data_IF_019234610947
#
_entry.id   IF_019234610947
#
_cell.length_a   1.000
_cell.length_b   1.000
_cell.length_c   1.000
_cell.angle_alpha   90.00
_cell.angle_beta   90.00
_cell.angle_gamma   90.00
#
_symmetry.space_group_name_H-M   'P 1'
#
loop_
_entity.id
_entity.type
_entity.pdbx_description
1 polymer ?
#
# COMPACT_ATOMS: atom_id res chain seq x y z
N UNK A 1 5.78 1.02 31.79
CA UNK A 1 6.71 -0.58 31.66
C UNK A 1 6.04 -1.22 31.76
N UNK A 2 5.17 -2.44 31.02
CA UNK A 2 4.12 -3.16 31.70
C UNK A 2 4.69 -4.35 31.30
N UNK A 3 5.73 -5.02 32.37
CA UNK A 3 5.90 -6.20 31.89
C UNK A 3 4.92 -7.28 32.27
N UNK A 4 4.45 -8.05 30.70
CA UNK A 4 3.93 -9.26 31.18
C UNK A 4 3.96 -10.29 30.62
N UNK A 5 5.04 -11.40 31.32
CA UNK A 5 5.18 -13.04 31.21
C UNK A 5 4.04 -13.44 32.14
N UNK A 6 3.28 -12.76 32.95
CA UNK A 6 2.95 -13.93 33.91
C UNK A 6 0.88 -13.10 34.00
N UNK A 7 0.76 -14.58 34.17
CA UNK A 7 -0.90 -14.81 34.02
C UNK A 7 -1.36 -13.80 34.87
N UNK A 8 -0.97 -13.61 35.75
CA UNK A 8 -1.63 -12.43 36.50
C UNK A 8 -1.91 -11.27 35.84
N UNK A 9 -1.22 -10.55 34.99
CA UNK A 9 -1.27 -9.39 34.43
C UNK A 9 -2.29 -8.95 33.33
N UNK A 10 -2.48 -10.74 32.09
CA UNK A 10 -3.36 -10.46 31.24
C UNK A 10 -4.33 -10.95 32.08
N UNK A 11 -4.99 -11.35 33.67
CA UNK A 11 -5.92 -11.56 34.18
C UNK A 11 -6.22 -10.05 34.90
N UNK A 12 -5.44 -9.20 34.98
CA UNK A 12 -5.20 -8.02 35.23
C UNK A 12 -6.40 -7.03 34.44
N UNK A 13 -5.44 -7.00 33.08
CA UNK A 13 -6.03 -6.05 31.98
C UNK A 13 -7.26 -6.74 31.50
N UNK A 14 -7.75 -7.96 31.29
CA UNK A 14 -8.73 -8.60 31.55
C UNK A 14 -10.22 -7.82 32.39
N UNK A 15 -9.54 -8.25 33.60
CA UNK A 15 -10.42 -7.68 34.51
C UNK A 15 -10.92 -5.72 34.41
N UNK A 16 -9.46 -5.20 34.21
CA UNK A 16 -9.90 -3.66 33.83
C UNK A 16 -10.44 -3.29 32.78
N UNK A 17 -10.66 -4.15 32.01
CA UNK A 17 -12.00 -4.04 30.60
C UNK A 17 -13.33 -4.74 31.49
N UNK A 18 -13.21 -5.28 31.71
CA UNK A 18 -14.76 -5.65 32.71
C UNK A 18 -15.03 -7.12 32.07
N UNK A 19 -14.04 -8.09 31.43
CA UNK A 19 -14.49 -9.14 30.95
C UNK A 19 -14.34 -9.96 32.13
N UNK A 20 -14.62 -11.52 31.79
CA UNK A 20 -14.32 -12.47 32.97
C UNK A 20 -13.60 -13.46 31.42
N UNK A 21 -12.32 -14.29 31.70
CA UNK A 21 -11.76 -15.32 31.11
C UNK A 21 -11.64 -16.56 31.05
N UNK A 22 -12.28 -17.16 30.48
CA UNK A 22 -12.06 -18.89 30.58
C UNK A 22 -10.83 -19.90 30.45
N UNK A 23 -10.16 -20.31 31.51
CA UNK A 23 -9.73 -21.15 31.75
C UNK A 23 -8.35 -21.82 30.09
N UNK A 24 -9.28 -21.82 29.07
CA UNK A 24 -8.57 -22.72 28.06
C UNK A 24 -8.49 -21.43 27.29
N UNK A 25 -8.68 -20.40 27.06
CA UNK A 25 -8.54 -18.90 26.62
C UNK A 25 -6.95 -18.21 27.21
N UNK A 26 -7.47 -18.49 28.41
CA UNK A 26 -6.29 -18.06 29.34
C UNK A 26 -4.98 -18.58 28.69
N UNK A 27 -5.10 -19.99 28.46
CA UNK A 27 -3.79 -20.42 28.39
C UNK A 27 -3.59 -20.46 27.24
N UNK A 28 -4.32 -20.24 26.06
CA UNK A 28 -3.85 -19.80 24.61
C UNK A 28 -3.14 -18.36 25.04
N UNK A 29 -3.13 -17.66 25.30
CA UNK A 29 -2.95 -16.35 25.44
C UNK A 29 -1.67 -16.69 26.17
N UNK A 30 -1.46 -17.41 27.36
CA UNK A 30 0.01 -17.38 28.10
C UNK A 30 0.95 -18.27 27.12
N UNK A 31 0.46 -18.89 26.07
CA UNK A 31 1.53 -19.29 24.98
C UNK A 31 1.86 -18.57 24.08
N UNK A 32 1.15 -17.53 24.03
CA UNK A 32 1.60 -16.43 23.18
C UNK A 32 2.94 -15.35 23.51
N UNK A 33 3.46 -14.81 22.88
CA UNK A 33 4.85 -13.50 23.40
C UNK A 33 3.78 -12.43 23.74
N UNK A 34 4.53 -11.94 24.84
CA UNK A 34 3.73 -11.13 25.19
C UNK A 34 3.18 -9.95 24.79
N UNK A 35 3.91 -9.38 23.33
CA UNK A 35 2.79 -8.65 22.37
C UNK A 35 1.72 -9.34 21.68
N UNK A 36 1.85 -10.08 21.58
CA UNK A 36 0.52 -10.59 20.84
C UNK A 36 -0.19 -10.69 21.98
N UNK A 37 -0.35 -11.53 22.73
CA UNK A 37 -1.19 -11.68 24.07
C UNK A 37 -1.85 -9.82 24.54
N UNK A 38 -1.40 -8.90 24.27
CA UNK A 38 -1.78 -8.10 24.52
C UNK A 38 -2.69 -7.15 23.84
N UNK A 39 -2.10 -7.39 21.77
CA UNK A 39 -2.68 -7.28 20.89
C UNK A 39 -3.63 -8.11 20.74
N UNK A 40 -4.11 -8.81 21.34
CA UNK A 40 -5.24 -9.82 21.14
C UNK A 40 -6.45 -9.27 21.82
N UNK A 41 -5.83 -8.32 23.40
CA UNK A 41 -6.37 -8.22 24.28
C UNK A 41 -6.86 -6.95 24.31
N UNK A 42 -6.22 -5.55 23.49
CA UNK A 42 -6.76 -4.71 22.97
C UNK A 42 -7.27 -4.50 22.09
N UNK A 43 -7.26 -5.69 20.88
CA UNK A 43 -8.42 -5.51 19.89
C UNK A 43 -9.23 -6.22 20.57
N UNK A 44 -9.94 -6.93 21.92
CA UNK A 44 -10.96 -7.60 22.17
C UNK A 44 -12.84 -6.80 22.34
N UNK A 45 -12.38 -5.30 23.00
CA UNK A 45 -13.49 -4.35 23.41
C UNK A 45 -13.82 -4.10 21.87
N UNK A 46 -13.27 -3.51 20.77
CA UNK A 46 -13.69 -3.40 19.83
C UNK A 46 -14.71 -4.35 19.15
N UNK A 47 -13.91 -5.52 18.90
CA UNK A 47 -14.61 -6.55 17.72
C UNK A 47 -15.78 -7.34 18.64
N UNK A 48 -15.65 -7.56 20.00
CA UNK A 48 -16.55 -8.01 20.63
C UNK A 48 -17.05 -7.37 22.20
N UNK A 49 -17.72 -6.39 22.04
CA UNK A 49 -18.23 -5.37 22.70
C UNK A 49 -19.36 -5.75 23.72
N UNK A 50 -19.92 -7.07 22.97
CA UNK A 50 -21.14 -7.16 23.63
C UNK A 50 -20.86 -8.82 24.57
N UNK A 51 -19.77 -8.82 24.56
CA UNK A 51 -18.98 -10.20 25.05
C UNK A 51 -18.88 -9.80 26.76
N UNK A 52 -19.04 -10.68 27.59
CA UNK A 52 -18.76 -10.91 28.86
C UNK A 52 -17.89 -11.60 29.48
N UNK A 53 -17.76 -12.84 28.41
CA UNK A 53 -16.24 -13.40 28.95
C UNK A 53 -15.73 -14.07 27.56
N UNK A 54 -14.42 -13.78 27.72
CA UNK A 54 -13.26 -14.04 26.86
C UNK A 54 -13.55 -15.51 26.46
N UNK A 55 -13.11 -16.28 25.63
CA UNK A 55 -13.53 -17.68 25.14
C UNK A 55 -12.55 -17.97 24.40
N UNK A 56 -12.21 -19.36 24.27
CA UNK A 56 -11.56 -19.77 23.21
C UNK A 56 -11.03 -19.26 21.64
N UNK A 57 -12.45 -19.41 21.38
CA UNK A 57 -13.11 -19.54 20.10
C UNK A 57 -13.13 -17.63 19.63
N UNK A 58 -13.01 -16.56 20.93
CA UNK A 58 -12.91 -15.25 20.29
C UNK A 58 -11.28 -15.17 20.42
N UNK A 59 -10.70 -15.58 21.19
CA UNK A 59 -9.25 -15.76 20.89
C UNK A 59 -8.56 -16.17 19.73
N UNK A 60 -9.05 -17.39 19.10
CA UNK A 60 -8.33 -17.83 17.94
C UNK A 60 -8.80 -17.29 16.68
N UNK A 61 -10.20 -16.71 16.81
CA UNK A 61 -10.52 -16.02 15.16
C UNK A 61 -9.75 -14.68 15.78
N UNK A 62 -9.39 -13.65 16.95
CA UNK A 62 -8.28 -12.92 16.82
C UNK A 62 -7.23 -13.19 16.07
N UNK A 63 -6.56 -14.16 16.61
CA UNK A 63 -5.50 -14.46 16.36
C UNK A 63 -5.24 -14.82 14.80
N UNK A 64 -6.44 -15.58 13.82
CA UNK A 64 -6.44 -15.43 12.68
C UNK A 64 -6.34 -14.52 11.82
N UNK A 65 -7.05 -13.14 11.79
CA UNK A 65 -7.18 -12.10 11.49
C UNK A 65 -5.69 -11.56 11.81
N UNK A 66 -4.93 -11.75 12.85
CA UNK A 66 -3.68 -11.06 13.37
C UNK A 66 -2.68 -11.66 12.88
N UNK A 67 -2.84 -12.89 12.52
CA UNK A 67 -1.86 -13.76 11.24
C UNK A 67 -2.32 -12.88 9.98
N UNK A 68 -3.35 -12.67 9.36
CA UNK A 68 -3.84 -12.05 8.43
C UNK A 68 -3.35 -10.44 8.57
N UNK A 69 -2.99 -9.48 9.42
CA UNK A 69 -2.87 -8.27 9.58
C UNK A 69 -1.24 -8.43 9.92
N UNK A 70 -0.30 -9.22 10.13
CA UNK A 70 0.80 -9.30 10.48
C UNK A 70 1.52 -9.47 9.00
N UNK A 71 1.16 -8.44 7.66
CA UNK A 71 1.75 -7.89 6.81
C UNK A 71 1.37 -6.19 6.41
N UNK A 72 2.80 -5.14 7.11
CA UNK A 72 2.26 -4.03 6.57
C UNK A 72 1.57 -2.92 7.94
N UNK A 73 2.91 -3.20 9.14
CA UNK A 73 3.26 -1.85 9.83
C UNK A 73 4.32 -1.42 9.12
N UNK A 74 4.39 -0.31 8.82
CA UNK A 74 4.58 0.94 7.05
C UNK A 74 6.60 1.05 7.67
N UNK A 75 7.01 0.21 7.22
CA UNK A 75 8.41 -0.07 7.02
C UNK A 75 8.43 0.11 5.68
N UNK A 76 9.40 0.92 5.06
CA UNK A 76 9.72 1.38 3.95
C UNK A 76 10.18 0.39 3.29
N UNK A 77 10.24 -1.11 2.55
CA UNK A 77 10.57 -2.09 2.05
C UNK A 77 11.20 -1.70 1.00
N UNK A 78 12.19 -1.45 0.69
CA UNK A 78 12.68 -1.24 -0.66
C UNK A 78 12.60 -3.32 -1.34
N UNK A 79 11.65 -3.15 -2.45
CA UNK A 79 11.42 -4.52 -2.90
C UNK A 79 11.46 -4.65 -4.44
N UNK A 80 12.23 -5.70 -4.75
CA UNK A 80 12.58 -6.04 -6.15
C UNK A 80 11.46 -6.90 -6.70
N UNK A 81 10.91 -6.37 -7.97
CA UNK A 81 9.92 -7.20 -8.21
C UNK A 81 10.57 -7.75 -9.72
N UNK A 82 9.94 -8.94 -10.07
CA UNK A 82 10.47 -9.08 -11.46
C UNK A 82 9.52 -9.99 -12.12
N UNK A 83 8.95 -9.46 -13.42
CA UNK A 83 7.64 -9.07 -14.01
C UNK A 83 7.36 -8.73 -14.78
N UNK A 84 6.28 -8.32 -15.94
CA UNK A 84 5.56 -7.64 -16.57
C UNK A 84 5.09 -7.03 -16.94
N UNK A 85 4.95 -5.71 -17.50
CA UNK A 85 3.68 -4.77 -17.17
C UNK A 85 2.94 -4.88 -18.34
N UNK A 86 1.57 -5.32 -17.72
CA UNK A 86 0.74 -5.54 -18.66
C UNK A 86 -0.56 -4.46 -18.74
N UNK A 87 -0.50 -3.63 -18.58
CA UNK A 87 -1.03 -2.42 -18.90
C UNK A 87 -0.38 -0.98 -18.42
N UNK A 88 -0.78 -0.06 -19.00
CA UNK A 88 -0.51 1.56 -19.09
C UNK A 88 -1.74 2.07 -19.26
N UNK A 89 -1.81 3.07 -18.35
CA UNK A 89 -3.51 3.50 -17.65
C UNK A 89 -3.31 4.93 -18.90
N UNK A 90 -3.88 5.21 -19.38
CA UNK A 90 -4.92 6.44 -19.85
C UNK A 90 -4.48 8.12 -19.28
N UNK A 91 -3.98 8.07 -18.05
CA UNK A 91 -3.70 9.13 -17.53
C UNK A 91 -1.85 9.22 -16.95
N UNK A 92 -1.50 8.67 -17.90
CA UNK A 92 0.26 8.13 -18.31
C UNK A 92 0.69 8.48 -19.02
N UNK A 93 1.97 9.23 -18.91
CA UNK A 93 2.89 10.18 -19.82
C UNK A 93 2.43 11.62 -19.29
N UNK A 94 2.32 12.82 -20.43
CA UNK A 94 2.12 14.19 -20.06
C UNK A 94 1.08 14.02 -19.43
N UNK A 95 0.89 14.86 -19.15
CA UNK A 95 -0.33 15.22 -17.94
C UNK A 95 -0.59 16.83 -17.24
N UNK A 96 -2.12 16.97 -16.89
CA UNK A 96 -1.57 18.27 -15.98
C UNK A 96 -1.91 18.08 -14.86
N UNK A 97 -2.14 19.04 -13.89
CA UNK A 97 -1.58 18.95 -12.48
C UNK A 97 -2.72 20.05 -12.26
N UNK A 98 -3.17 20.11 -10.99
CA UNK A 98 -3.74 21.43 -10.52
C UNK A 98 -2.70 22.32 -9.74
N UNK A 99 -2.24 23.44 -9.47
CA UNK A 99 -1.20 23.63 -9.28
C UNK A 99 -1.10 23.89 -7.39
N UNK A 100 -2.50 23.59 -6.85
CA UNK A 100 -3.53 23.94 -5.42
C UNK A 100 -3.73 22.66 -5.03
N UNK A 101 -4.45 21.72 -5.63
CA UNK A 101 -4.51 20.38 -5.31
C UNK A 101 -3.51 18.80 -5.80
N UNK A 102 -3.07 19.08 -6.89
CA UNK A 102 -2.37 18.56 -7.35
C UNK A 102 -2.76 17.08 -7.88
N UNK A 103 -4.34 17.12 -7.84
CA UNK A 103 -5.07 16.45 -8.85
C UNK A 103 -4.95 16.60 -10.35
N UNK A 104 -4.80 15.17 -11.20
CA UNK A 104 -4.85 15.60 -12.81
C UNK A 104 -6.34 16.27 -13.04
N UNK A 105 -6.21 16.93 -13.93
CA UNK A 105 -7.05 18.06 -14.91
C UNK A 105 -6.58 17.64 -16.34
N UNK A 106 -7.75 18.01 -17.01
CA UNK A 106 -7.89 18.26 -18.25
C UNK A 106 -8.19 19.64 -18.56
N UNK A 107 -8.02 20.40 -19.95
CA UNK A 107 -8.50 21.34 -20.21
C UNK A 107 -8.29 22.34 -19.35
N UNK A 108 -7.10 22.35 -18.42
CA UNK A 108 -6.97 23.67 -17.28
C UNK A 108 -8.12 23.71 -16.33
N UNK A 109 -8.91 22.56 -16.22
CA UNK A 109 -10.39 22.22 -15.17
C UNK A 109 -10.27 21.20 -14.05
N UNK A 110 -9.81 21.73 -12.93
CA UNK A 110 -10.10 21.08 -11.61
C UNK A 110 -11.48 21.17 -10.85
N UNK A 111 -11.85 19.63 -10.78
CA UNK A 111 -12.35 19.18 -9.97
C UNK A 111 -12.72 19.95 -8.77
N UNK A 112 -12.15 20.61 -8.01
CA UNK A 112 -12.07 21.29 -6.79
C UNK A 112 -12.15 22.71 -7.24
N UNK A 113 -10.93 23.11 -7.73
CA UNK A 113 -11.21 24.47 -7.81
C UNK A 113 -11.36 25.16 -8.94
N UNK A 114 -12.12 24.35 -9.90
CA UNK A 114 -12.25 24.66 -11.34
C UNK A 114 -11.41 25.52 -12.17
N UNK A 115 -11.76 26.43 -12.55
CA UNK A 115 -10.68 26.76 -13.97
C UNK A 115 -9.40 27.33 -13.35
N UNK A 116 -8.04 27.20 -13.40
CA UNK A 116 -7.23 26.65 -12.91
C UNK A 116 -6.33 26.90 -14.12
N UNK A 117 -4.75 27.62 -13.83
CA UNK A 117 -3.58 27.29 -15.42
C UNK A 117 -2.80 26.16 -14.41
N UNK A 118 -2.74 24.92 -15.30
CA UNK A 118 -2.43 23.73 -15.46
C UNK A 118 -1.11 23.54 -15.16
N UNK A 119 -0.19 22.96 -14.52
CA UNK A 119 0.98 22.82 -14.40
C UNK A 119 1.56 21.28 -15.33
N UNK A 120 2.01 21.58 -16.08
CA UNK A 120 2.34 19.90 -16.97
C UNK A 120 3.65 19.05 -16.01
N UNK A 121 2.94 17.47 -15.82
CA UNK A 121 3.73 16.54 -15.30
C UNK A 121 4.04 15.33 -16.12
N UNK A 122 5.14 14.72 -15.69
CA UNK A 122 5.28 13.17 -16.62
C UNK A 122 5.38 12.20 -15.50
N UNK A 123 4.46 11.43 -16.21
CA UNK A 123 4.38 10.28 -14.56
C UNK A 123 3.43 9.25 -15.53
N UNK A 124 4.34 7.49 -15.06
CA UNK A 124 3.79 6.43 -15.55
C UNK A 124 3.16 5.97 -14.26
N UNK A 125 2.16 5.59 -15.03
CA UNK A 125 0.83 4.44 -14.09
C UNK A 125 0.82 3.61 -14.67
N UNK A 126 1.31 2.24 -14.75
CA UNK A 126 1.20 0.99 -15.14
C UNK A 126 0.66 -0.17 -14.16
N UNK A 127 0.45 -1.12 -15.21
CA UNK A 127 0.01 -2.56 -14.25
C UNK A 127 0.89 -3.84 -14.69
N UNK A 128 1.78 -4.05 -13.24
CA UNK A 128 2.42 -5.08 -13.22
C UNK A 128 2.16 -5.91 -12.41
N UNK A 129 2.49 -7.54 -13.22
CA UNK A 129 2.58 -8.78 -13.08
C UNK A 129 3.63 -9.56 -12.91
N UNK A 130 4.03 -10.50 -11.51
CA UNK A 130 5.31 -11.06 -11.14
C UNK A 130 5.26 -12.32 -10.96
N UNK A 131 3.56 -12.31 -11.67
CA UNK A 131 3.24 -13.99 -11.61
C UNK A 131 2.82 -14.71 -10.26
N UNK A 132 3.20 -13.70 -9.39
CA UNK A 132 2.54 -14.19 -7.96
C UNK A 132 1.30 -13.00 -7.79
N UNK A 133 1.52 -11.74 -7.96
CA UNK A 133 0.66 -10.97 -7.23
C UNK A 133 0.81 -10.03 -8.77
N UNK A 134 -0.34 -8.72 -8.26
CA UNK A 134 -0.61 -7.74 -9.67
C UNK A 134 -0.30 -6.83 -8.32
N UNK A 135 0.00 -5.69 -9.04
CA UNK A 135 0.32 -4.32 -8.08
C UNK A 135 0.71 -2.81 -9.32
N UNK A 136 0.10 -1.59 -9.14
CA UNK A 136 -0.12 -0.55 -9.88
C UNK A 136 1.52 -0.04 -9.99
N UNK A 137 2.42 0.22 -10.74
CA UNK A 137 3.56 0.75 -10.70
C UNK A 137 3.11 2.57 -10.78
N UNK A 138 3.96 3.29 -10.20
CA UNK A 138 3.82 4.73 -10.65
C UNK A 138 5.73 4.91 -11.06
N UNK A 139 6.20 5.82 -12.13
CA UNK A 139 7.39 6.71 -11.99
C UNK A 139 7.07 7.96 -12.12
N UNK A 140 7.83 8.06 -11.06
CA UNK A 140 7.60 10.36 -11.06
C UNK A 140 8.55 10.28 -12.45
N UNK A 141 8.74 11.71 -12.69
CA UNK A 141 9.51 12.58 -13.44
C UNK A 141 10.42 11.59 -14.39
N UNK A 142 11.73 11.88 -13.30
CA UNK A 142 12.71 11.60 -13.42
C UNK A 142 12.99 10.41 -14.52
N UNK A 143 12.10 8.94 -13.74
CA UNK A 143 12.10 7.40 -14.09
C UNK A 143 11.75 7.83 -15.51
N UNK A 144 10.43 8.43 -15.46
CA UNK A 144 9.51 8.63 -16.92
C UNK A 144 10.12 8.61 -18.14
N UNK A 145 11.08 10.21 -17.87
CA UNK A 145 12.31 10.88 -18.23
C UNK A 145 13.05 9.75 -19.01
N UNK A 146 13.60 8.85 -18.39
CA UNK A 146 15.01 7.38 -18.20
C UNK A 146 13.69 6.38 -19.21
N UNK A 147 13.00 5.88 -18.66
CA UNK A 147 12.48 4.85 -19.57
C UNK A 147 11.62 5.02 -21.09
N UNK A 148 11.19 6.07 -20.85
CA UNK A 148 10.49 6.81 -22.09
C UNK A 148 11.68 7.18 -23.10
N UNK A 149 12.62 7.25 -22.95
CA UNK A 149 13.91 8.41 -22.93
C UNK A 149 13.22 9.32 -23.90
N UNK A 150 12.53 10.28 -23.51
CA UNK A 150 11.58 11.67 -23.73
C UNK A 150 11.85 12.60 -22.47
N UNK A 151 12.20 13.62 -22.61
CA UNK A 151 12.29 14.83 -21.80
C UNK A 151 10.69 15.30 -21.27
N UNK A 152 10.32 16.44 -20.60
CA UNK A 152 9.22 16.76 -20.46
C UNK A 152 9.08 17.99 -21.39
N UNK A 153 10.27 18.37 -21.90
CA UNK A 153 10.22 19.37 -22.63
C UNK A 153 10.01 19.06 -23.96
N UNK A 154 10.01 17.54 -24.54
CA UNK A 154 9.91 16.91 -26.04
C UNK A 154 8.45 17.00 -25.57
N UNK A 155 7.95 16.28 -24.36
CA UNK A 155 6.31 15.26 -24.69
C UNK A 155 5.44 17.00 -24.62
N UNK A 156 5.70 17.95 -23.94
CA UNK A 156 5.08 18.88 -24.57
C UNK A 156 4.84 19.33 -26.26
N UNK A 157 5.74 18.99 -26.85
CA UNK A 157 6.02 19.33 -28.09
C UNK A 157 5.08 18.46 -29.25
N UNK A 158 5.63 17.35 -28.68
CA UNK A 158 4.68 16.18 -29.07
C UNK A 158 3.26 15.93 -28.65
N UNK A 159 2.98 16.12 -27.74
CA UNK A 159 1.75 16.19 -27.03
C UNK A 159 1.46 14.92 -26.43
N UNK A 160 0.51 14.74 -25.19
CA UNK A 160 -0.03 13.96 -24.79
C UNK A 160 -0.22 12.67 -25.41
N UNK A 161 -0.98 12.14 -26.45
CA UNK A 161 -1.27 11.18 -27.08
C UNK A 161 0.68 10.61 -27.31
N UNK A 162 0.74 11.16 -28.45
CA UNK A 162 2.29 10.72 -28.74
C UNK A 162 3.14 10.46 -27.76
N UNK A 163 3.41 10.95 -26.18
CA UNK A 163 4.14 10.83 -25.33
C UNK A 163 3.38 9.53 -24.98
N UNK A 164 2.45 9.28 -24.63
CA UNK A 164 1.30 7.90 -23.92
C UNK A 164 2.09 6.51 -24.89
N UNK A 165 2.09 6.69 -26.36
CA UNK A 165 2.35 5.85 -27.10
C UNK A 165 3.95 5.31 -27.47
N UNK A 166 4.49 6.36 -27.20
CA UNK A 166 5.99 6.36 -27.14
C UNK A 166 6.54 5.17 -25.94
N UNK A 167 5.50 5.82 -24.29
CA UNK A 167 5.55 5.00 -23.13
C UNK A 167 5.17 3.70 -23.80
N UNK A 168 4.19 2.87 -24.52
CA UNK A 168 3.52 1.97 -24.73
C UNK A 168 4.72 1.22 -25.22
N UNK A 169 4.85 2.07 -26.20
CA UNK A 169 5.97 0.80 -27.13
C UNK A 169 7.54 0.52 -26.29
N UNK A 170 7.61 1.60 -25.78
CA UNK A 170 8.66 1.52 -24.46
C UNK A 170 8.81 0.02 -23.54
N UNK A 171 7.31 -0.05 -22.56
CA UNK A 171 6.82 -0.78 -21.45
C UNK A 171 6.32 -1.86 -21.38
N UNK A 172 5.25 -1.63 -22.68
CA UNK A 172 4.10 -2.66 -22.79
C UNK A 172 4.25 -3.61 -23.32
N UNK A 173 4.13 -5.08 -22.04
CA UNK A 173 4.58 -6.23 -22.88
C UNK A 173 5.53 -7.02 -22.94
N UNK A 174 6.24 -6.03 -22.07
CA UNK A 174 8.25 -6.86 -21.81
C UNK A 174 8.43 -6.44 -20.38
N UNK A 175 9.48 -7.56 -20.27
CA UNK A 175 10.03 -7.78 -18.75
C UNK A 175 10.99 -7.28 -18.42
N UNK A 176 10.99 -6.92 -16.54
CA UNK A 176 11.75 -5.65 -16.14
C UNK A 176 11.71 -6.41 -14.63
N UNK A 177 13.25 -5.96 -14.24
CA UNK A 177 13.39 -6.08 -12.97
C UNK A 177 13.24 -4.54 -12.29
N UNK A 178 12.58 -4.47 -11.08
CA UNK A 178 11.67 -3.61 -10.72
C UNK A 178 12.15 -3.09 -9.01
N UNK A 179 12.72 -2.15 -8.83
CA UNK A 179 13.31 -1.43 -7.54
C UNK A 179 12.13 -0.21 -6.87
N UNK A 180 11.63 -0.85 -5.68
CA UNK A 180 10.87 0.82 -5.17
C UNK A 180 10.58 0.34 -4.14
N UNK A 181 9.89 1.32 -3.76
CA UNK A 181 8.71 1.23 -2.53
C UNK A 181 7.35 0.86 -2.46
N UNK A 182 6.91 -0.27 -1.96
CA UNK A 182 5.58 -0.32 -1.74
C UNK A 182 4.60 0.86 -1.06
N UNK A 183 3.49 1.45 -1.77
CA UNK A 183 2.87 2.42 -0.93
C UNK A 183 1.33 2.18 -0.86
N UNK A 184 1.06 2.31 0.53
CA UNK A 184 -0.66 1.98 0.87
C UNK A 184 -1.62 2.00 -0.13
N UNK A 185 -2.44 0.99 -0.19
CA UNK A 185 -3.68 0.73 -1.44
C UNK A 185 -2.70 0.14 -2.51
N UNK A 186 -1.83 -0.92 -2.24
CA UNK A 186 -1.67 -1.55 -3.65
C UNK A 186 -0.54 -0.79 -4.86
N UNK A 187 -0.60 0.24 -4.46
CA UNK A 187 0.52 1.07 -5.65
C UNK A 187 2.16 1.25 -4.99
N UNK A 188 2.92 0.89 -5.85
CA UNK A 188 4.33 1.13 -6.05
C UNK A 188 4.85 1.68 -6.43
N UNK A 189 5.90 2.83 -5.94
CA UNK A 189 6.69 3.80 -6.49
C UNK A 189 8.38 2.97 -6.88
N UNK A 190 8.20 3.27 -8.08
CA UNK A 190 9.26 2.85 -8.75
C UNK A 190 10.27 3.50 -8.37
N UNK A 191 11.39 3.43 -8.22
CA UNK A 191 13.25 3.99 -8.08
C UNK A 191 13.79 3.68 -8.83
N UNK A 192 13.76 2.25 -9.36
CA UNK A 192 14.53 2.02 -10.87
C UNK A 192 14.29 1.07 -11.39
N UNK A 193 14.14 0.75 -13.01
CA UNK A 193 13.93 -0.23 -13.49
C UNK A 193 15.18 -0.36 -14.67
N UNK A 194 15.22 -2.29 -15.03
CA UNK A 194 15.73 -2.82 -16.08
C UNK A 194 14.94 -3.67 -16.62
N UNK A 195 14.80 -3.45 -18.30
CA UNK A 195 14.71 -4.82 -18.79
C UNK A 195 15.58 -5.91 -18.96
N UNK A 196 14.63 -7.31 -18.55
CA UNK A 196 15.11 -8.46 -18.86
C UNK A 196 14.85 -9.43 -19.96
#
# INVERSE_FOLDING_TARGET
MDYLPSSEGILKKVLGYGYQIQPGALKILESLDDEKALEVLDSFPEKFPEAIVIEVKHVERILEKTRIKKTAETREFRLKLNGKITQIYDGSGLIQRCPKCNRWIIDNFCIVHSDVEGVWDLRIKARFDDGKERCTLIFKRDLTEKSANITLEEAKKVGEAATLERIREALFGKNFEIDGVKLNGGNFLVTDIREV
#
